data_IF_434173730314
#
_entry.id   IF_434173730314
#
_cell.length_a   1.000
_cell.length_b   1.000
_cell.length_c   1.000
_cell.angle_alpha   90.00
_cell.angle_beta   90.00
_cell.angle_gamma   90.00
#
_symmetry.space_group_name_H-M   'P 1'
#
loop_
_entity.id
_entity.type
_entity.pdbx_description
1 polymer ?
#
# COMPACT_ATOMS: atom_id res chain seq x y z
N UNK A 1 -10.32 -10.66 -19.42
CA UNK A 1 -11.14 -9.63 -18.57
C UNK A 1 -10.52 -9.79 -17.26
N UNK A 2 -9.88 -8.43 -17.35
CA UNK A 2 -9.14 -8.16 -16.14
C UNK A 2 -8.93 -6.78 -15.69
N UNK A 3 -10.65 -5.94 -15.71
CA UNK A 3 -10.66 -5.07 -15.34
C UNK A 3 -11.48 -5.08 -14.18
N UNK A 4 -12.28 -5.93 -13.83
CA UNK A 4 -13.00 -6.36 -12.29
C UNK A 4 -12.19 -6.48 -11.00
N UNK A 5 -11.10 -7.03 -10.90
CA UNK A 5 -10.61 -6.91 -10.15
C UNK A 5 -9.85 -6.24 -9.07
N UNK A 6 -9.23 -5.19 -9.61
CA UNK A 6 -8.12 -4.07 -8.92
C UNK A 6 -9.36 -2.75 -9.36
N UNK A 7 -10.63 -2.87 -9.80
CA UNK A 7 -11.62 -1.72 -9.65
C UNK A 7 -12.36 -2.03 -8.13
N UNK A 8 -12.66 -3.34 -7.88
CA UNK A 8 -13.49 -3.51 -7.10
C UNK A 8 -12.47 -3.84 -5.72
N UNK A 9 -11.11 -3.94 -5.92
CA UNK A 9 -10.25 -3.26 -4.60
C UNK A 9 -10.03 -2.13 -4.34
N UNK A 10 -9.81 -1.36 -5.28
CA UNK A 10 -9.82 -0.13 -5.05
C UNK A 10 -10.96 0.83 -4.51
N UNK A 11 -12.31 0.33 -5.01
CA UNK A 11 -13.25 1.13 -4.20
C UNK A 11 -13.57 0.22 -2.98
N UNK A 12 -13.24 -0.95 -2.73
CA UNK A 12 -13.30 -1.62 -1.35
C UNK A 12 -12.38 -0.76 0.02
N UNK A 13 -10.78 -0.12 -1.15
CA UNK A 13 -9.69 0.40 0.35
C UNK A 13 -10.72 2.18 0.08
N UNK A 14 -11.23 2.16 -0.71
CA UNK A 14 -11.66 4.10 -0.23
C UNK A 14 -12.64 3.75 0.97
N UNK A 15 -13.47 2.76 0.94
CA UNK A 15 -14.58 3.12 2.00
C UNK A 15 -13.81 2.53 3.22
N UNK A 16 -12.97 2.31 3.62
CA UNK A 16 -12.17 1.96 4.79
C UNK A 16 -11.96 3.01 5.73
N UNK A 17 -12.30 2.74 6.96
CA UNK A 17 -11.22 3.56 7.62
C UNK A 17 -9.64 4.10 8.24
N UNK A 18 -9.33 5.12 8.58
CA UNK A 18 -7.95 5.37 8.12
C UNK A 18 -7.04 4.35 8.34
N UNK A 19 -7.15 3.79 9.61
CA UNK A 19 -6.52 3.05 10.38
C UNK A 19 -6.34 1.67 9.60
N UNK A 20 -7.70 1.01 9.41
CA UNK A 20 -8.04 -0.30 8.63
C UNK A 20 -6.84 -0.14 6.52
N UNK A 21 -6.85 1.38 6.69
CA UNK A 21 -5.91 1.53 5.40
C UNK A 21 -4.03 1.55 5.50
N UNK A 22 -4.22 1.68 6.59
CA UNK A 22 -2.87 1.52 7.26
C UNK A 22 -2.11 -0.02 7.96
N UNK A 23 -3.21 -0.77 8.06
CA UNK A 23 -3.11 -2.27 8.31
C UNK A 23 -2.86 -2.91 7.29
N UNK A 24 -3.95 -2.58 6.04
CA UNK A 24 -3.67 -3.43 4.41
C UNK A 24 -1.91 -2.62 4.00
N UNK A 25 -1.89 -1.51 4.10
CA UNK A 25 -0.56 -1.22 4.18
C UNK A 25 0.78 -2.07 4.83
N UNK A 26 0.16 -2.23 6.17
CA UNK A 26 1.58 -2.94 6.63
C UNK A 26 1.48 -4.25 6.75
N UNK A 27 0.65 -4.83 6.43
CA UNK A 27 0.87 -6.12 6.23
C UNK A 27 0.71 -6.53 4.56
N UNK A 28 1.58 -5.69 3.49
CA UNK A 28 1.99 -5.15 2.71
C UNK A 28 3.76 -4.98 2.61
N UNK A 29 4.16 -4.04 3.41
CA UNK A 29 5.99 -3.70 4.29
C UNK A 29 5.91 -4.98 4.23
N UNK A 30 5.57 -5.99 5.33
CA UNK A 30 5.92 -6.89 5.80
C UNK A 30 6.34 -8.13 4.93
N UNK A 31 6.09 -8.10 3.66
CA UNK A 31 6.19 -8.93 2.58
C UNK A 31 7.20 -8.09 1.69
N UNK A 32 7.89 -6.76 2.51
CA UNK A 32 8.77 -5.96 1.43
C UNK A 32 10.37 -6.38 2.24
N UNK A 33 11.26 -6.39 1.38
CA UNK A 33 12.60 -6.23 2.25
C UNK A 33 12.72 -5.49 2.38
N UNK A 34 13.90 -5.09 3.95
CA UNK A 34 14.52 -4.25 4.01
C UNK A 34 14.83 -3.00 3.63
N UNK A 35 15.63 -3.26 2.04
CA UNK A 35 15.92 -1.85 1.13
C UNK A 35 14.35 -1.47 0.73
N UNK A 36 13.39 -1.99 0.42
CA UNK A 36 12.35 -1.49 0.08
C UNK A 36 11.40 -0.85 1.37
N UNK A 37 11.48 -1.65 2.46
CA UNK A 37 10.93 -0.87 3.80
C UNK A 37 11.23 0.32 4.17
N UNK A 38 12.76 0.59 4.13
CA UNK A 38 13.62 2.18 3.80
C UNK A 38 13.21 3.14 2.87
N UNK A 39 12.90 2.84 1.65
CA UNK A 39 12.87 3.44 0.72
C UNK A 39 11.09 3.90 0.19
N UNK A 40 10.02 2.93 1.26
CA UNK A 40 9.42 3.58 1.57
C UNK A 40 9.39 4.75 2.79
N UNK A 41 9.98 4.51 4.01
CA UNK A 41 9.95 4.89 4.86
C UNK A 41 10.93 6.65 4.41
N UNK A 42 11.45 6.32 3.21
CA UNK A 42 11.85 7.94 2.54
C UNK A 42 11.16 8.49 2.47
N UNK A 43 10.41 7.70 1.57
CA UNK A 43 9.23 8.63 0.88
C UNK A 43 8.24 9.41 1.92
N UNK A 44 7.62 8.74 2.86
CA UNK A 44 6.60 9.29 3.73
C UNK A 44 6.80 9.03 5.18
N UNK A 45 8.23 8.59 5.45
CA UNK A 45 8.63 9.00 7.16
C UNK A 45 8.54 7.81 7.31
N UNK A 46 7.05 7.52 8.00
CA UNK A 46 6.52 6.16 8.21
C UNK A 46 4.75 6.00 7.57
N UNK A 47 4.39 4.77 7.84
CA UNK A 47 3.19 4.36 7.63
C UNK A 47 1.77 5.29 8.38
N UNK A 48 2.17 5.71 9.58
CA UNK A 48 1.44 6.42 10.39
C UNK A 48 1.83 8.22 10.16
N UNK A 49 2.49 8.77 9.13
CA UNK A 49 2.48 9.64 8.38
C UNK A 49 2.40 9.62 7.34
N UNK A 50 2.02 8.79 6.73
CA UNK A 50 0.99 8.65 4.97
C UNK A 50 -0.53 9.51 5.00
N UNK A 51 -0.35 10.76 4.35
CA UNK A 51 -1.92 11.12 4.47
C UNK A 51 -2.50 10.74 3.96
N UNK A 52 -3.94 10.63 4.10
CA UNK A 52 -4.85 10.23 3.65
C UNK A 52 -4.98 9.69 2.16
N UNK A 53 -4.94 11.22 1.77
CA UNK A 53 -5.03 11.01 0.18
C UNK A 53 -4.71 10.20 -1.02
N UNK A 54 -2.77 10.19 -0.18
CA UNK A 54 -1.78 9.33 -0.91
C UNK A 54 -1.71 7.57 -0.04
N UNK A 55 -2.71 7.47 0.41
CA UNK A 55 -2.46 5.97 1.39
C UNK A 55 -2.90 4.92 -0.03
N UNK A 56 -4.03 5.23 -1.04
CA UNK A 56 -3.98 4.34 -2.42
C UNK A 56 -2.68 3.75 -2.85
N UNK A 57 -1.79 5.04 -2.98
CA UNK A 57 -0.88 5.13 -4.29
C UNK A 57 0.51 4.26 -3.73
N UNK A 58 0.03 4.73 -2.06
CA UNK A 58 1.54 4.06 -1.06
C UNK A 58 0.79 2.40 -1.21
N UNK A 59 -0.41 2.09 -1.27
CA UNK A 59 -0.85 0.83 -1.32
C UNK A 59 -0.51 0.07 -2.28
N UNK A 60 -0.73 0.79 -3.22
CA UNK A 60 -0.38 -0.04 -4.59
C UNK A 60 1.18 -0.42 -4.82
N UNK A 61 1.92 1.01 -4.60
CA UNK A 61 3.32 1.13 -4.70
C UNK A 61 3.67 -0.26 -4.03
N UNK A 62 3.40 -0.52 -2.66
CA UNK A 62 3.83 -1.51 -2.11
C UNK A 62 3.26 -2.55 -2.57
N UNK A 63 2.45 -3.06 -3.38
CA UNK A 63 1.84 -4.09 -4.09
C UNK A 63 2.80 -4.57 -5.22
N UNK A 64 2.61 -3.44 -6.05
CA UNK A 64 3.76 -3.81 -7.47
C UNK A 64 5.13 -4.02 -6.90
N UNK A 65 6.17 -3.70 -6.21
CA UNK A 65 7.24 -3.61 -5.32
C UNK A 65 7.37 -5.30 -4.95
N UNK A 66 6.27 -6.42 -4.35
CA UNK A 66 6.41 -7.22 -4.45
C UNK A 66 6.12 -7.91 -5.17
N UNK A 67 5.39 -7.82 -6.40
CA UNK A 67 5.07 -8.59 -7.28
C UNK A 67 6.48 -8.79 -7.93
N UNK A 68 7.57 -7.20 -8.57
CA UNK A 68 8.43 -7.33 -8.54
C UNK A 68 9.49 -8.30 -8.26
N UNK A 69 9.20 -8.72 -7.00
CA UNK A 69 10.47 -9.87 -6.18
C UNK A 69 9.90 -11.09 -6.80
N UNK A 70 9.48 -11.70 -7.65
CA UNK A 70 8.84 -12.89 -8.40
C UNK A 70 9.64 -12.72 -9.71
#
# INVERSE_FOLDING_TARGET
MGINHYENITKEFDLKSLEFKREMIRERLEQCTEGQVDMFNRMYGSIEAVPESKMRHAYFQCVETIEGNK
#
